data_IF_743806094395
#
_entry.id   IF_743806094395
#
_cell.length_a   1.000
_cell.length_b   1.000
_cell.length_c   1.000
_cell.angle_alpha   90.00
_cell.angle_beta   90.00
_cell.angle_gamma   90.00
#
_symmetry.space_group_name_H-M   'P 1'
#
loop_
_entity.id
_entity.type
_entity.pdbx_description
1 polymer ?
#
# COMPACT_ATOMS: atom_id res chain seq x y z
N UNK A 1 -19.01 2.80 8.39
CA UNK A 1 -19.83 1.68 7.02
C UNK A 1 -20.04 0.25 7.21
N UNK A 2 -19.69 -0.76 7.80
CA UNK A 2 -19.93 -1.50 8.05
C UNK A 2 -21.10 -1.97 9.27
N UNK A 3 -20.94 -1.31 10.64
CA UNK A 3 -21.57 -1.07 11.49
C UNK A 3 -23.05 -0.66 11.06
N UNK A 4 -23.40 0.20 9.99
CA UNK A 4 -24.91 0.47 9.46
C UNK A 4 -25.31 -0.07 8.90
N UNK A 5 -24.47 -0.99 7.89
CA UNK A 5 -25.20 -2.11 7.19
C UNK A 5 -25.74 -3.41 8.29
N UNK A 6 -25.01 -3.95 9.05
CA UNK A 6 -24.94 -4.66 9.71
C UNK A 6 -26.40 -4.20 10.66
N UNK A 7 -26.78 -3.05 11.17
CA UNK A 7 -28.01 -2.94 12.33
C UNK A 7 -28.98 -2.96 11.25
N UNK A 8 -29.39 -2.42 10.13
CA UNK A 8 -30.17 -3.18 9.05
C UNK A 8 -30.90 -4.49 9.05
N UNK A 9 -29.27 -5.19 9.43
CA UNK A 9 -29.88 -6.93 9.56
C UNK A 9 -30.45 -7.88 8.14
N UNK A 10 -29.51 -7.31 6.95
CA UNK A 10 -30.38 -7.91 5.69
C UNK A 10 -29.80 -9.27 5.33
N UNK A 11 -30.50 -10.07 4.66
CA UNK A 11 -30.55 -11.46 4.34
C UNK A 11 -29.27 -11.40 3.60
N UNK A 12 -28.74 -10.46 2.61
CA UNK A 12 -27.62 -10.91 1.88
C UNK A 12 -26.75 -9.41 2.22
N UNK A 13 -25.70 -9.61 2.64
CA UNK A 13 -24.24 -8.71 2.27
C UNK A 13 -23.66 -8.76 1.27
N UNK A 14 -23.45 -7.71 0.53
CA UNK A 14 -22.96 -7.21 -0.36
C UNK A 14 -21.52 -6.36 -0.36
N UNK A 15 -20.68 -7.26 -0.14
CA UNK A 15 -19.19 -6.34 0.34
C UNK A 15 -17.99 -5.73 -0.74
N UNK A 16 -17.72 -4.82 -1.20
CA UNK A 16 -16.40 -4.97 -2.09
C UNK A 16 -15.38 -4.16 -1.32
N UNK A 17 -14.18 -4.67 -1.77
CA UNK A 17 -12.68 -4.62 -0.87
C UNK A 17 -13.21 -4.32 0.49
N UNK A 18 -14.25 -4.94 1.59
CA UNK A 18 -14.03 -4.39 2.41
C UNK A 18 -12.50 -4.27 3.81
N UNK A 19 -11.54 -5.18 3.25
CA UNK A 19 -10.20 -5.29 3.44
C UNK A 19 -9.24 -4.24 3.32
N UNK A 20 -9.89 -3.00 2.42
CA UNK A 20 -9.23 -1.74 1.90
C UNK A 20 -8.89 -1.09 2.90
N UNK A 21 -7.71 -0.71 2.83
CA UNK A 21 -6.79 0.07 3.75
C UNK A 21 -6.91 -0.22 5.46
N UNK A 22 -7.27 -1.74 5.58
CA UNK A 22 -7.60 -2.31 7.36
C UNK A 22 -5.99 -3.03 7.62
N UNK A 23 -5.83 -2.90 8.93
CA UNK A 23 -4.58 -2.79 9.57
C UNK A 23 -4.36 -4.52 9.90
N UNK A 24 -3.66 -5.65 10.38
CA UNK A 24 -3.92 -6.85 10.51
C UNK A 24 -5.14 -6.93 12.12
N UNK A 25 -4.80 -6.26 12.75
CA UNK A 25 -5.80 -6.41 13.99
C UNK A 25 -7.06 -5.09 13.41
N UNK A 26 -7.59 -4.82 12.69
CA UNK A 26 -8.69 -4.85 12.02
C UNK A 26 -9.43 -5.59 11.07
N UNK A 27 -8.48 -6.27 10.71
CA UNK A 27 -9.08 -7.44 9.29
C UNK A 27 -8.88 -8.63 10.57
N UNK A 28 -8.43 -8.73 11.32
CA UNK A 28 -8.92 -9.83 12.37
C UNK A 28 -10.59 -9.41 13.29
N UNK A 29 -10.96 -8.27 13.01
CA UNK A 29 -11.95 -7.91 13.73
C UNK A 29 -13.23 -8.30 12.29
N UNK A 30 -12.82 -7.76 11.16
CA UNK A 30 -14.14 -7.56 9.92
C UNK A 30 -13.98 -9.74 9.80
N UNK A 31 -12.84 -10.64 10.05
CA UNK A 31 -13.16 -11.80 9.66
C UNK A 31 -14.30 -12.30 10.58
N UNK A 32 -14.15 -11.66 12.36
CA UNK A 32 -14.76 -12.06 13.16
C UNK A 32 -16.63 -12.14 13.18
N UNK A 33 -16.51 -10.77 12.51
CA UNK A 33 -17.58 -10.24 12.37
C UNK A 33 -18.60 -11.17 11.20
N UNK A 34 -17.50 -10.97 10.22
CA UNK A 34 -18.10 -12.24 9.05
C UNK A 34 -18.91 -13.51 9.62
N UNK A 35 -18.00 -14.13 10.18
CA UNK A 35 -18.30 -15.17 10.91
C UNK A 35 -19.45 -15.34 11.93
N UNK A 36 -20.27 -14.13 12.98
CA UNK A 36 -20.89 -13.97 13.37
C UNK A 36 -22.38 -13.90 12.18
N UNK A 37 -21.87 -12.78 11.13
CA UNK A 37 -23.18 -13.05 9.95
C UNK A 37 -23.66 -14.19 9.70
N UNK A 38 -22.39 -14.72 9.01
CA UNK A 38 -22.32 -16.08 8.70
C UNK A 38 -23.10 -17.61 9.56
N UNK A 39 -22.82 -17.36 10.50
CA UNK A 39 -23.52 -18.12 11.86
C UNK A 39 -24.75 -17.99 11.92
N UNK A 40 -25.46 -16.45 11.80
CA UNK A 40 -27.01 -15.86 11.87
C UNK A 40 -27.67 -16.35 10.84
N UNK A 41 -27.18 -17.09 10.01
CA UNK A 41 -27.51 -17.71 8.69
C UNK A 41 -28.11 -16.76 7.28
N UNK A 42 -26.95 -15.85 7.18
CA UNK A 42 -27.45 -14.69 6.32
C UNK A 42 -26.34 -15.37 4.82
N UNK A 43 -26.47 -14.20 4.06
CA UNK A 43 -25.40 -14.99 3.04
C UNK A 43 -24.26 -13.50 2.74
N UNK A 44 -23.18 -13.80 2.51
CA UNK A 44 -22.51 -13.02 2.13
C UNK A 44 -21.54 -12.92 1.10
N UNK A 45 -21.56 -11.72 0.06
CA UNK A 45 -20.81 -11.68 -1.43
C UNK A 45 -19.86 -10.81 -0.71
N UNK A 46 -18.34 -11.01 -1.31
CA UNK A 46 -17.34 -10.51 -0.97
C UNK A 46 -16.94 -10.12 -2.24
N UNK A 47 -16.29 -9.41 -3.01
CA UNK A 47 -15.23 -8.96 -3.87
C UNK A 47 -13.99 -8.50 -3.70
N UNK A 48 -12.78 -9.47 -3.39
CA UNK A 48 -11.83 -9.17 -2.36
C UNK A 48 -10.21 -9.73 -3.05
N UNK A 49 -8.93 -8.76 -2.85
CA UNK A 49 -7.63 -8.80 -3.07
C UNK A 49 -7.13 -9.39 -2.52
N UNK A 50 -7.51 -9.52 -0.90
CA UNK A 50 -6.89 -9.77 -0.03
C UNK A 50 -7.11 -11.18 0.57
N UNK A 51 -7.03 -12.56 0.36
CA UNK A 51 -7.67 -14.00 0.18
C UNK A 51 -7.33 -14.52 1.25
N UNK A 52 -6.33 -14.28 2.23
CA UNK A 52 -5.86 -14.84 3.35
C UNK A 52 -6.48 -15.05 4.45
N UNK A 53 -7.40 -13.90 4.71
CA UNK A 53 -8.31 -13.68 5.92
C UNK A 53 -10.12 -14.38 5.38
N UNK A 54 -10.08 -14.87 4.45
CA UNK A 54 -11.21 -15.43 3.81
C UNK A 54 -11.01 -17.46 3.93
N UNK A 55 -9.89 -17.68 4.23
CA UNK A 55 -9.49 -19.21 4.29
C UNK A 55 -10.33 -19.99 5.10
N UNK A 56 -10.56 -20.28 4.98
CA UNK A 56 -11.59 -21.61 5.93
C UNK A 56 -12.86 -20.50 6.23
N UNK A 57 -13.22 -19.65 5.79
CA UNK A 57 -14.46 -18.60 5.88
C UNK A 57 -15.27 -19.08 4.40
N UNK A 58 -14.38 -18.06 3.86
CA UNK A 58 -15.60 -18.68 2.28
C UNK A 58 -16.01 -20.16 1.95
N UNK A 59 -17.11 -20.47 1.68
CA UNK A 59 -17.54 -21.71 1.05
C UNK A 59 -17.30 -22.00 -0.47
N UNK A 60 -17.41 -20.98 -1.16
CA UNK A 60 -17.75 -20.99 -2.39
C UNK A 60 -16.32 -19.53 -2.85
N UNK A 61 -15.50 -19.92 -3.74
CA UNK A 61 -14.77 -18.71 -4.79
C UNK A 61 -14.95 -18.65 -6.10
N UNK A 62 -15.38 -17.70 -6.56
CA UNK A 62 -16.08 -17.16 -8.04
C UNK A 62 -14.97 -17.05 -8.65
N UNK A 63 -13.95 -16.96 -9.46
CA UNK A 63 -13.10 -16.16 -10.47
C UNK A 63 -13.35 -15.79 -11.67
N UNK A 64 -13.56 -14.04 -11.69
CA UNK A 64 -14.06 -13.57 -12.67
C UNK A 64 -12.93 -13.15 -13.67
N UNK A 65 -12.84 -12.99 -15.00
CA UNK A 65 -12.37 -12.75 -16.17
C UNK A 65 -13.01 -12.05 -17.20
N UNK A 66 -12.92 -10.76 -17.42
CA UNK A 66 -12.90 -10.12 -18.57
C UNK A 66 -14.69 -9.52 -18.47
N UNK A 67 -15.00 -9.54 -17.17
CA UNK A 67 -16.00 -9.56 -16.79
C UNK A 67 -17.15 -10.97 -17.21
N UNK A 68 -16.33 -12.15 -16.92
CA UNK A 68 -17.49 -13.56 -17.17
C UNK A 68 -16.80 -13.77 -15.74
N UNK A 69 -17.87 -15.28 -15.49
CA UNK A 69 -17.01 -16.00 -14.06
C UNK A 69 -16.72 -17.35 -15.15
N UNK A 70 -15.12 -17.40 -14.93
CA UNK A 70 -14.66 -17.95 -15.52
C UNK A 70 -13.83 -19.49 -14.86
N UNK A 71 -14.04 -19.56 -13.87
CA UNK A 71 -14.15 -20.55 -12.66
C UNK A 71 -14.53 -20.26 -11.44
N UNK A 72 -15.25 -21.97 -10.96
CA UNK A 72 -15.83 -21.46 -9.71
C UNK A 72 -14.99 -22.95 -8.74
N UNK A 73 -14.77 -22.54 -7.45
CA UNK A 73 -14.00 -23.12 -6.70
C UNK A 73 -14.37 -23.68 -5.46
N UNK A 74 -14.95 -24.67 -4.97
CA UNK A 74 -15.18 -25.02 -3.45
C UNK A 74 -13.91 -24.28 -2.47
N UNK A 75 -13.79 -23.95 -1.00
CA UNK A 75 -13.00 -23.58 -0.48
C UNK A 75 -11.78 -24.57 -0.42
N UNK A 76 -11.83 -26.04 -0.17
CA UNK A 76 -10.95 -27.02 -0.51
C UNK A 76 -9.91 -26.74 -1.90
N UNK A 77 -10.65 -27.15 -2.95
CA UNK A 77 -10.17 -27.05 -4.07
C UNK A 77 -9.24 -25.73 -4.31
N UNK A 78 -9.67 -24.48 -3.92
CA UNK A 78 -8.87 -23.30 -4.03
C UNK A 78 -7.59 -23.11 -3.20
N UNK A 79 -7.66 -23.95 -2.29
CA UNK A 79 -6.78 -23.90 -0.89
C UNK A 79 -5.46 -24.83 -1.80
N UNK A 80 -5.96 -25.93 -2.09
CA UNK A 80 -5.25 -26.93 -2.84
C UNK A 80 -4.68 -26.23 -4.30
N UNK A 81 -5.11 -25.05 -4.53
CA UNK A 81 -4.24 -24.73 -5.87
C UNK A 81 -2.92 -24.32 -5.58
N UNK A 82 -1.95 -24.32 -6.79
CA UNK A 82 -0.09 -24.28 -6.56
C UNK A 82 -0.34 -22.55 -6.63
N UNK A 83 1.34 -22.39 -6.17
CA UNK A 83 1.39 -20.61 -6.11
C UNK A 83 1.43 -19.83 -7.60
N UNK A 84 2.12 -21.12 -8.89
CA UNK A 84 1.91 -20.94 -10.31
C UNK A 84 0.82 -20.74 -10.60
N UNK A 85 -0.21 -21.58 -10.41
CA UNK A 85 -1.24 -21.06 -10.85
C UNK A 85 -2.26 -19.97 -10.33
N UNK A 86 -2.22 -19.80 -8.91
CA UNK A 86 -2.60 -18.45 -8.74
C UNK A 86 -2.23 -17.38 -9.35
N UNK A 87 -0.50 -17.44 -9.26
CA UNK A 87 -0.15 -16.54 -10.08
C UNK A 87 -0.24 -16.09 -11.77
N UNK A 88 -0.60 -17.07 -12.71
CA UNK A 88 -1.18 -17.55 -13.89
C UNK A 88 -2.75 -16.70 -13.65
N UNK A 89 -3.48 -16.65 -12.70
CA UNK A 89 -4.87 -16.12 -12.63
C UNK A 89 -4.40 -14.73 -12.12
N UNK A 90 -3.33 -14.27 -11.67
CA UNK A 90 -3.39 -12.82 -11.71
C UNK A 90 -4.13 -12.85 -9.96
N UNK A 91 -3.75 -14.02 -9.21
CA UNK A 91 -4.49 -13.69 -8.02
C UNK A 91 -2.82 -13.28 -6.90
N UNK A 92 -3.41 -12.82 -5.72
CA UNK A 92 -2.60 -13.00 -4.58
C UNK A 92 -2.31 -14.17 -3.90
N UNK A 93 -0.94 -14.45 -2.87
CA UNK A 93 -0.84 -15.61 -2.09
C UNK A 93 -1.79 -15.48 -0.88
N UNK A 94 -1.77 -16.44 -0.61
CA UNK A 94 -2.56 -17.06 0.32
C UNK A 94 -2.09 -17.71 1.47
N UNK A 95 -0.77 -17.82 0.91
CA UNK A 95 0.24 -17.73 1.85
C UNK A 95 1.36 -17.25 2.40
N UNK A 96 1.96 -16.58 3.58
CA UNK A 96 2.91 -15.76 3.72
C UNK A 96 4.70 -16.76 3.03
N UNK A 97 4.49 -16.94 2.04
CA UNK A 97 6.47 -17.43 2.25
C UNK A 97 7.27 -17.54 3.08
N UNK A 98 8.20 -18.01 3.46
CA UNK A 98 9.82 -17.26 4.04
C UNK A 98 10.41 -16.82 3.04
N UNK A 99 10.53 -15.44 3.01
CA UNK A 99 10.79 -14.66 2.30
C UNK A 99 12.52 -14.88 3.01
N UNK A 100 13.16 -15.33 1.86
CA UNK A 100 15.03 -15.06 2.63
C UNK A 100 15.29 -14.18 2.55
N UNK A 101 15.63 -13.34 3.69
CA UNK A 101 15.79 -11.84 3.72
C UNK A 101 17.43 -11.93 3.53
N UNK A 102 18.29 -11.45 2.85
CA UNK A 102 19.41 -11.31 2.56
C UNK A 102 20.31 -10.62 3.77
N UNK A 103 20.86 -11.51 4.41
CA UNK A 103 22.01 -10.76 5.69
C UNK A 103 22.58 -9.51 5.23
N UNK A 104 22.14 -8.32 5.47
CA UNK A 104 23.10 -6.96 5.42
C UNK A 104 23.05 -6.08 6.74
N UNK A 105 24.18 -6.11 6.80
CA UNK A 105 24.56 -5.56 7.85
C UNK A 105 24.26 -4.39 7.75
N UNK A 106 23.50 -3.56 9.27
CA UNK A 106 22.19 -2.64 8.95
C UNK A 106 23.42 -1.52 9.55
N UNK A 107 24.63 -1.54 10.20
CA UNK A 107 25.04 -0.18 10.22
C UNK A 107 26.41 -0.33 9.87
N UNK A 108 26.51 0.70 8.96
CA UNK A 108 27.58 1.55 8.01
C UNK A 108 28.24 2.77 8.34
N UNK A 109 29.59 2.94 8.64
CA UNK A 109 29.65 4.26 9.68
C UNK A 109 29.35 5.09 9.03
N UNK A 110 28.92 5.54 7.57
CA UNK A 110 28.22 6.71 6.82
C UNK A 110 27.50 6.89 6.33
N UNK A 111 26.13 6.67 6.75
CA UNK A 111 24.78 6.32 6.22
C UNK A 111 24.65 7.40 4.79
N UNK A 112 23.93 7.07 3.86
CA UNK A 112 23.73 8.38 2.39
C UNK A 112 22.53 8.86 3.08
N UNK A 113 21.56 8.43 3.45
CA UNK A 113 20.56 9.19 4.71
C UNK A 113 20.54 8.52 5.87
N UNK A 114 20.60 9.62 6.93
CA UNK A 114 20.39 9.69 8.15
C UNK A 114 19.49 10.67 8.56
N UNK A 115 18.39 10.24 9.32
CA UNK A 115 17.08 10.89 10.25
C UNK A 115 17.46 10.68 12.08
N UNK A 116 17.45 12.21 12.47
CA UNK A 116 17.75 12.38 14.08
C UNK A 116 16.87 13.24 14.06
N UNK A 117 16.06 12.07 15.29
CA UNK A 117 15.36 12.75 16.34
C UNK A 117 14.52 14.09 16.46
N UNK A 118 13.98 13.29 15.26
CA UNK A 118 12.50 13.56 14.28
C UNK A 118 11.36 13.40 15.24
N UNK A 119 11.00 14.51 15.66
CA UNK A 119 9.61 14.72 15.98
C UNK A 119 8.41 15.75 15.06
N UNK A 120 7.18 15.16 14.96
CA UNK A 120 6.25 16.31 14.46
C UNK A 120 4.81 16.38 15.11
N UNK A 121 4.24 17.33 14.65
CA UNK A 121 3.17 17.06 15.63
C UNK A 121 1.95 17.41 14.21
N UNK A 122 0.47 16.65 14.24
CA UNK A 122 -0.35 17.25 13.20
C UNK A 122 -1.79 17.76 14.20
N UNK A 123 -2.39 18.84 13.78
CA UNK A 123 -2.49 20.09 14.47
C UNK A 123 -2.10 20.18 15.94
N UNK A 124 -2.42 19.89 17.09
CA UNK A 124 -1.78 20.12 18.43
C UNK A 124 -1.33 18.96 19.03
N UNK A 125 -0.95 17.92 18.56
CA UNK A 125 -1.07 16.10 19.16
C UNK A 125 0.03 15.99 18.35
N UNK A 126 1.34 15.19 19.16
CA UNK A 126 2.39 15.17 18.64
C UNK A 126 2.26 13.74 18.08
N UNK A 127 2.63 12.98 16.68
CA UNK A 127 2.71 12.01 16.30
C UNK A 127 3.84 11.26 16.01
N UNK A 128 4.87 12.29 15.92
CA UNK A 128 5.97 11.57 16.16
C UNK A 128 6.91 11.81 17.14
N UNK A 129 7.29 11.32 17.81
CA UNK A 129 8.06 11.18 19.10
C UNK A 129 9.63 10.86 18.77
N UNK A 130 10.49 11.53 18.67
CA UNK A 130 12.24 11.52 18.80
C UNK A 130 12.66 10.30 18.00
N UNK A 131 12.31 10.14 16.58
CA UNK A 131 12.32 8.98 15.73
C UNK A 131 13.79 9.21 15.15
N UNK A 132 14.16 8.08 15.04
CA UNK A 132 15.91 8.11 13.98
C UNK A 132 16.03 6.88 13.39
N UNK A 133 16.55 6.88 11.94
CA UNK A 133 16.86 5.98 11.41
C UNK A 133 18.08 6.28 10.47
N UNK A 134 18.59 5.33 9.74
CA UNK A 134 19.57 5.11 8.38
C UNK A 134 19.37 4.46 7.72
N UNK A 135 19.77 4.63 6.54
CA UNK A 135 19.68 3.93 4.93
C UNK A 135 20.88 4.61 4.38
N UNK A 136 21.38 2.91 3.75
CA UNK A 136 22.13 3.32 2.54
C UNK A 136 21.50 3.50 1.30
N UNK A 137 22.44 3.71 0.19
CA UNK A 137 22.05 3.67 -0.99
C UNK A 137 21.65 2.04 -1.43
N UNK A 138 20.68 1.92 -2.23
CA UNK A 138 19.49 0.97 -2.46
C UNK A 138 18.62 -0.45 -1.25
N UNK A 139 19.17 0.19 -0.25
CA UNK A 139 18.34 -0.12 0.37
C UNK A 139 17.16 0.17 0.41
N UNK A 140 15.73 -0.94 0.55
CA UNK A 140 14.46 -0.70 0.84
C UNK A 140 14.12 -0.54 2.02
N UNK A 141 13.69 0.15 3.04
CA UNK A 141 13.13 0.04 4.16
C UNK A 141 11.95 -0.26 4.11
N UNK A 142 11.17 -1.12 5.09
CA UNK A 142 9.82 -0.84 5.41
C UNK A 142 9.31 -0.72 6.31
N UNK A 143 8.18 0.34 6.43
CA UNK A 143 7.82 1.23 7.43
C UNK A 143 6.35 0.36 8.16
N UNK A 144 6.76 0.00 9.06
CA UNK A 144 4.98 -1.23 9.73
C UNK A 144 5.11 -0.57 10.60
N UNK A 145 3.50 -0.93 11.03
CA UNK A 145 2.96 -0.46 12.05
C UNK A 145 1.49 -0.31 12.17
N UNK A 146 0.16 -0.44 13.36
CA UNK A 146 -0.77 -0.28 12.95
C UNK A 146 -1.39 1.17 12.33
N UNK A 147 -2.53 1.24 11.75
CA UNK A 147 -3.18 2.50 11.44
C UNK A 147 -2.93 3.85 12.33
N UNK A 148 -2.73 4.63 11.89
CA UNK A 148 -2.89 5.84 13.09
C UNK A 148 -1.30 5.73 13.35
N UNK A 149 -0.41 4.93 13.52
CA UNK A 149 0.99 5.28 14.45
C UNK A 149 1.81 5.90 13.95
N UNK A 150 1.83 7.11 12.85
CA UNK A 150 2.13 8.03 12.15
C UNK A 150 2.91 7.51 10.95
N UNK A 151 3.33 6.75 9.98
CA UNK A 151 3.45 5.99 9.20
C UNK A 151 3.70 6.88 8.05
N UNK A 152 2.93 7.80 8.14
CA UNK A 152 1.87 8.57 6.50
C UNK A 152 3.03 9.96 7.16
N UNK A 153 2.73 10.25 8.43
CA UNK A 153 3.75 11.65 9.08
C UNK A 153 4.59 11.48 8.99
N UNK A 154 5.57 10.92 8.87
CA UNK A 154 6.98 10.68 8.86
C UNK A 154 7.20 10.65 7.53
N UNK A 155 6.92 10.57 6.80
CA UNK A 155 6.71 9.94 5.17
C UNK A 155 6.64 11.64 4.63
N UNK A 156 5.89 12.34 5.29
CA UNK A 156 5.31 13.57 4.59
C UNK A 156 6.80 14.60 5.40
N UNK A 157 7.00 14.44 6.35
CA UNK A 157 7.78 15.08 7.26
C UNK A 157 9.19 14.53 6.75
N UNK A 158 9.84 13.60 6.30
CA UNK A 158 10.97 13.31 5.66
C UNK A 158 10.64 14.20 4.54
N UNK A 159 9.98 13.87 3.42
CA UNK A 159 9.93 14.62 2.48
C UNK A 159 10.09 16.27 2.42
N UNK A 160 9.69 16.69 3.42
CA UNK A 160 9.24 18.33 3.86
C UNK A 160 7.76 18.54 3.70
N UNK A 161 7.10 18.12 3.40
CA UNK A 161 5.75 18.34 3.15
C UNK A 161 5.13 18.61 4.67
N UNK A 162 5.59 17.77 5.68
CA UNK A 162 4.62 18.61 6.61
C UNK A 162 6.27 18.70 7.67
N UNK A 163 6.23 20.09 8.59
CA UNK A 163 7.27 20.61 9.40
C UNK A 163 7.46 19.59 9.90
N UNK A 164 9.18 19.54 10.89
CA UNK A 164 9.01 18.73 11.83
C UNK A 164 9.18 19.63 12.71
N UNK A 165 9.00 19.54 14.06
CA UNK A 165 8.65 20.10 15.63
C UNK A 165 10.47 20.48 15.61
N UNK A 166 11.23 19.39 15.64
CA UNK A 166 12.54 19.17 15.72
C UNK A 166 13.14 17.79 15.03
N UNK A 167 14.71 17.76 14.57
CA UNK A 167 15.29 16.73 14.33
C UNK A 167 15.91 17.30 13.36
N UNK A 168 16.66 16.21 12.29
CA UNK A 168 17.44 16.96 11.35
C UNK A 168 17.56 15.60 9.83
N UNK A 169 17.23 15.82 8.79
CA UNK A 169 17.96 14.83 8.14
C UNK A 169 18.96 15.36 7.03
N UNK A 170 19.91 14.65 7.06
CA UNK A 170 21.12 14.41 6.49
C UNK A 170 21.04 13.17 5.51
N UNK A 171 21.47 14.12 4.24
CA UNK A 171 21.66 13.22 2.92
C UNK A 171 23.01 13.53 2.28
N UNK A 172 23.50 12.53 2.27
CA UNK A 172 25.23 12.47 1.42
C UNK A 172 26.04 13.51 2.24
N UNK A 173 26.43 13.09 3.69
CA UNK A 173 27.02 13.83 4.49
C UNK A 173 26.33 15.49 5.06
N UNK A 174 25.10 16.30 4.14
CA UNK A 174 24.83 17.74 3.92
C UNK A 174 23.64 17.81 4.56
N UNK A 175 23.32 18.33 5.48
CA UNK A 175 21.95 18.51 6.40
C UNK A 175 21.25 19.48 5.45
N UNK A 176 19.97 18.78 5.42
CA UNK A 176 18.60 19.28 4.35
C UNK A 176 17.47 20.22 4.72
N UNK A 177 17.60 21.43 4.34
CA UNK A 177 16.69 22.24 4.65
C UNK A 177 14.98 21.54 4.10
N UNK A 178 13.75 21.88 4.69
CA UNK A 178 12.75 21.64 4.64
C UNK A 178 12.46 21.57 2.87
N UNK A 179 12.82 23.01 1.98
CA UNK A 179 12.40 23.40 0.61
C UNK A 179 13.88 22.14 0.21
N UNK A 180 14.57 21.81 0.59
CA UNK A 180 16.02 21.06 0.16
C UNK A 180 15.25 19.52 -0.62
N UNK A 181 14.68 18.90 0.79
CA UNK A 181 13.83 17.46 0.87
C UNK A 181 12.66 17.87 -0.23
N UNK A 182 11.83 18.80 -0.51
CA UNK A 182 10.88 18.71 -1.17
C UNK A 182 11.41 19.06 -2.81
N UNK A 183 12.44 18.88 -3.06
CA UNK A 183 13.41 19.33 -4.25
C UNK A 183 13.65 17.90 -4.86
N UNK A 184 14.49 17.08 -3.49
CA UNK A 184 15.25 16.19 -3.39
C UNK A 184 14.43 14.69 -3.64
N UNK A 185 13.61 14.66 -2.75
CA UNK A 185 12.82 13.04 -2.16
C UNK A 185 11.31 13.46 -2.72
N UNK A 186 11.55 12.46 -3.46
CA UNK A 186 9.69 11.96 -4.30
C UNK A 186 8.78 10.93 -3.17
N UNK A 187 7.70 11.19 -3.42
CA UNK A 187 6.84 10.49 -2.43
C UNK A 187 5.91 10.13 -2.92
N UNK A 188 5.37 9.39 -3.31
CA UNK A 188 3.90 8.16 -4.23
C UNK A 188 3.34 8.45 -2.51
N UNK A 189 2.03 9.00 -2.92
CA UNK A 189 0.65 9.18 -1.53
C UNK A 189 -0.10 8.13 -1.85
N UNK A 190 -0.96 7.71 -0.56
CA UNK A 190 -1.77 6.50 -0.34
C UNK A 190 -3.01 7.19 -1.48
N UNK A 191 -3.19 8.52 -1.75
CA UNK A 191 -4.46 8.24 -2.58
C UNK A 191 -3.53 9.39 -3.48
N UNK A 192 -3.66 8.31 -4.57
CA UNK A 192 -2.37 8.63 -6.05
C UNK A 192 -3.74 10.07 -6.80
N UNK A 193 -4.84 9.91 -6.72
CA UNK A 193 -5.85 11.40 -7.19
C UNK A 193 -4.98 12.81 -6.64
N UNK A 194 -4.95 12.90 -5.32
CA UNK A 194 -4.52 13.91 -4.69
C UNK A 194 -2.92 14.46 -5.89
N UNK A 195 -2.37 13.48 -6.35
CA UNK A 195 -0.93 13.66 -6.90
C UNK A 195 -1.50 13.76 -8.45
N UNK A 196 -2.49 13.50 -9.43
CA UNK A 196 -2.59 13.49 -10.59
C UNK A 196 -3.32 15.00 -11.45
N UNK A 197 -2.50 15.66 -11.97
CA UNK A 197 -3.38 16.82 -12.10
C UNK A 197 -3.21 17.00 -13.94
N UNK A 198 -3.03 16.69 -14.02
CA UNK A 198 -2.77 16.44 -16.04
C UNK A 198 -3.91 15.48 -16.62
N UNK A 199 -4.42 16.20 -17.82
CA UNK A 199 -4.85 15.11 -18.69
C UNK A 199 -4.84 14.49 -19.40
N UNK A 200 -3.47 13.90 -19.25
CA UNK A 200 -3.29 12.59 -19.52
C UNK A 200 -1.40 11.72 -18.87
N UNK A 201 -1.08 10.73 -19.43
CA UNK A 201 -0.35 10.06 -18.47
C UNK A 201 0.87 10.83 -19.37
N UNK A 202 1.13 11.25 -20.26
CA UNK A 202 1.97 11.93 -20.88
C UNK A 202 2.33 13.24 -20.24
N UNK A 203 1.08 13.96 -20.28
CA UNK A 203 1.20 15.64 -19.49
C UNK A 203 1.86 15.57 -18.16
N UNK A 204 1.11 14.77 -17.12
CA UNK A 204 1.74 14.18 -16.16
C UNK A 204 2.88 14.04 -16.14
N UNK A 205 4.33 13.22 -17.19
CA UNK A 205 5.53 13.23 -16.70
C UNK A 205 6.12 14.14 -17.27
N UNK A 206 5.54 15.11 -17.93
CA UNK A 206 6.27 16.36 -18.44
C UNK A 206 5.92 17.48 -17.28
N UNK A 207 5.07 17.31 -16.58
CA UNK A 207 4.57 18.02 -15.19
C UNK A 207 5.52 17.74 -14.66
N UNK A 208 6.56 16.27 -14.63
CA UNK A 208 7.47 16.52 -13.36
C UNK A 208 8.67 16.18 -14.26
N UNK A 209 9.09 16.00 -15.26
CA UNK A 209 10.34 16.57 -15.89
C UNK A 209 9.74 17.45 -17.34
N UNK A 210 9.82 18.53 -17.40
CA UNK A 210 9.80 19.64 -18.30
C UNK A 210 10.94 19.26 -19.74
N UNK A 211 11.96 18.37 -19.51
CA UNK A 211 12.69 18.07 -20.28
C UNK A 211 12.78 17.17 -20.81
N UNK A 212 11.87 16.25 -20.63
CA UNK A 212 12.08 14.45 -21.19
C UNK A 212 11.93 14.83 -22.60
N UNK A 213 12.46 13.95 -23.07
CA UNK A 213 11.70 13.57 -24.82
C UNK A 213 10.83 12.93 -24.62
N UNK A 214 10.32 12.67 -25.92
CA UNK A 214 9.16 12.01 -26.02
C UNK A 214 9.44 10.35 -25.87
N UNK A 215 10.90 9.64 -26.44
CA UNK A 215 11.74 8.65 -26.68
C UNK A 215 11.41 8.26 -25.13
N UNK A 216 12.04 9.15 -23.96
CA UNK A 216 12.16 8.54 -22.71
C UNK A 216 11.05 8.56 -22.14
N UNK A 217 10.08 9.50 -22.88
CA UNK A 217 8.48 9.00 -21.95
C UNK A 217 7.82 7.46 -22.43
N UNK A 218 8.13 7.52 -23.17
CA UNK A 218 7.85 6.19 -24.23
C UNK A 218 8.78 4.72 -23.36
N UNK A 219 9.73 5.00 -23.21
CA UNK A 219 10.56 3.88 -22.39
C UNK A 219 10.36 3.46 -21.29
N UNK A 220 10.13 4.80 -20.61
CA UNK A 220 9.92 5.11 -18.97
C UNK A 220 8.31 4.19 -19.05
N UNK A 221 7.35 4.42 -19.67
CA UNK A 221 5.89 3.91 -19.57
C UNK A 221 6.26 2.57 -20.14
N UNK A 222 6.70 1.94 -21.02
CA UNK A 222 6.72 0.82 -21.41
C UNK A 222 7.56 -0.12 -20.65
N UNK A 223 8.13 0.06 -19.33
CA UNK A 223 8.70 -0.18 -18.23
C UNK A 223 7.77 -0.70 -17.56
N UNK A 224 6.96 0.17 -17.57
CA UNK A 224 5.64 -0.30 -16.31
C UNK A 224 4.43 -0.89 -17.12
N UNK A 225 5.05 -1.65 -17.99
CA UNK A 225 3.61 -2.15 -18.97
C UNK A 225 2.45 -1.03 -19.33
N UNK A 226 2.59 0.54 -19.06
CA UNK A 226 1.70 1.50 -19.44
C UNK A 226 1.82 2.48 -20.84
N UNK A 227 2.58 1.94 -21.89
CA UNK A 227 2.63 2.68 -23.37
C UNK A 227 0.99 2.68 -23.98
N UNK A 228 0.05 1.97 -23.62
CA UNK A 228 -1.18 2.01 -24.22
C UNK A 228 -1.74 2.96 -23.52
N UNK A 229 -1.58 3.70 -22.30
CA UNK A 229 -2.44 4.17 -21.76
C UNK A 229 -1.96 6.56 -21.69
N UNK A 230 -0.96 6.17 -22.49
CA UNK A 230 0.12 7.66 -23.12
C UNK A 230 -0.90 8.85 -23.15
N UNK A 231 -1.46 7.94 -23.91
CA UNK A 231 -2.84 9.50 -23.85
C UNK A 231 -3.84 9.64 -23.18
N UNK A 232 -3.98 8.61 -22.14
CA UNK A 232 -5.12 8.80 -21.06
C UNK A 232 -5.18 9.62 -20.03
#
# INVERSE_FOLDING_TARGET
AFASVYAMNPQVYVLDEPSANLDHEAMGKLRRILEIVKKGGHTVLIAEHRLSYLSGLADRIIYLKAGRIEKEFTAAEFAGLSESERTAMGLRSIRSEEIKIPERTFMQPDPSLAVHHISAKRKKRLILNDLSLSANNGDIIGIVGENGSGKSTFCSSLCGLLPAVSGEVIFHGKKLTRRARTRQFGMVMQDVNHQLFSDSVKNECLSANPNATDQEIENLLNSFDLLDCIDR
#
